data_IF_586457941380
#
_entry.id   IF_586457941380
#
_cell.length_a   1.000
_cell.length_b   1.000
_cell.length_c   1.000
_cell.angle_alpha   90.00
_cell.angle_beta   90.00
_cell.angle_gamma   90.00
#
_symmetry.space_group_name_H-M   'P 1'
#
loop_
_entity.id
_entity.type
_entity.pdbx_description
1 polymer ?
#
# COMPACT_ATOMS: atom_id res chain seq x y z
N UNK A 1 8.06 51.90 -15.68
CA UNK A 1 8.02 51.17 -14.40
C UNK A 1 6.56 50.26 -14.16
N UNK A 2 6.65 48.87 -13.91
CA UNK A 2 5.32 48.64 -13.97
C UNK A 2 4.04 47.97 -14.92
N UNK A 3 4.63 47.37 -15.53
CA UNK A 3 4.08 47.01 -16.77
C UNK A 3 3.90 45.77 -17.61
N UNK A 4 4.85 44.71 -16.43
CA UNK A 4 5.17 43.60 -17.43
C UNK A 4 4.77 42.32 -16.65
N UNK A 5 4.52 42.83 -15.48
CA UNK A 5 4.38 41.31 -13.97
C UNK A 5 3.50 40.69 -13.83
N UNK A 6 2.47 40.98 -14.86
CA UNK A 6 1.21 40.36 -14.24
C UNK A 6 0.34 39.42 -15.54
N UNK A 7 1.37 38.83 -16.36
CA UNK A 7 1.18 37.68 -17.75
C UNK A 7 2.01 36.66 -17.05
N UNK A 8 2.47 36.54 -15.97
CA UNK A 8 3.52 35.59 -15.65
C UNK A 8 3.12 34.91 -14.62
N UNK A 9 1.99 34.52 -14.51
CA UNK A 9 1.11 34.13 -12.67
C UNK A 9 0.13 33.58 -12.83
N UNK A 10 -0.10 32.76 -14.12
CA UNK A 10 -1.33 32.03 -14.48
C UNK A 10 -1.25 30.57 -14.79
N UNK A 11 0.39 30.06 -14.72
CA UNK A 11 1.13 28.60 -15.31
C UNK A 11 1.23 28.03 -14.66
N UNK A 12 1.19 28.54 -13.23
CA UNK A 12 2.24 27.83 -12.25
C UNK A 12 1.42 26.95 -11.14
N UNK A 13 -0.08 27.22 -10.89
CA UNK A 13 -0.72 26.66 -9.64
C UNK A 13 -1.33 25.76 -10.74
N UNK A 14 -1.57 24.87 -11.53
CA UNK A 14 -1.97 23.65 -11.71
C UNK A 14 -1.12 22.92 -11.91
N UNK A 15 0.01 22.74 -11.18
CA UNK A 15 1.17 21.58 -11.14
C UNK A 15 0.42 20.52 -10.72
N UNK A 16 0.50 19.41 -11.67
CA UNK A 16 -0.41 18.61 -11.51
C UNK A 16 -0.70 18.02 -10.45
N UNK A 17 -1.98 17.67 -9.80
CA UNK A 17 -1.98 16.91 -9.18
C UNK A 17 -1.96 15.19 -9.97
N UNK A 18 -0.76 14.55 -10.11
CA UNK A 18 -0.68 13.49 -10.34
C UNK A 18 -1.54 12.40 -8.99
N UNK A 19 -2.31 12.05 -9.51
CA UNK A 19 -2.91 11.09 -8.74
C UNK A 19 -2.23 10.16 -9.17
N UNK A 20 -1.15 9.95 -8.38
CA UNK A 20 -0.52 8.35 -8.96
C UNK A 20 -1.60 7.37 -8.40
N UNK A 21 -1.84 6.58 -10.07
CA UNK A 21 -2.33 5.59 -9.44
C UNK A 21 -1.89 4.67 -8.58
N UNK A 22 -1.91 4.16 -7.32
CA UNK A 22 -1.30 3.29 -6.87
C UNK A 22 -1.74 1.72 -7.09
N UNK A 23 -0.75 1.02 -7.71
CA UNK A 23 -1.12 -0.16 -8.57
C UNK A 23 -1.10 -1.06 -7.45
N UNK A 24 -1.76 -1.49 -6.67
CA UNK A 24 -2.35 -2.52 -5.21
C UNK A 24 -2.72 -3.54 -6.33
N UNK A 25 -2.21 -4.54 -5.34
CA UNK A 25 -2.87 -5.82 -5.71
C UNK A 25 -3.60 -6.55 -4.55
N UNK A 26 -5.02 -6.39 -4.38
CA UNK A 26 -5.18 -6.71 -3.64
C UNK A 26 -5.92 -8.28 -3.20
N UNK A 27 -5.68 -9.07 -2.52
CA UNK A 27 -5.97 -10.41 -2.49
C UNK A 27 -7.25 -10.66 -0.73
N UNK A 28 -8.15 -11.03 -0.90
CA UNK A 28 -8.94 -11.69 0.48
C UNK A 28 -8.25 -13.01 0.77
N UNK A 29 -7.73 -12.94 2.21
CA UNK A 29 -6.59 -14.00 2.75
C UNK A 29 -7.36 -14.61 3.93
N UNK A 30 -6.44 -15.91 4.10
CA UNK A 30 -6.85 -16.07 5.73
C UNK A 30 -5.61 -16.28 6.32
N UNK A 31 -5.67 -15.63 7.94
CA UNK A 31 -4.14 -15.65 8.49
C UNK A 31 -4.59 -16.66 9.67
N UNK A 32 -3.80 -17.57 9.50
CA UNK A 32 -4.01 -18.59 11.12
C UNK A 32 -3.36 -18.33 12.12
N UNK A 33 -4.20 -18.38 13.04
CA UNK A 33 -3.87 -18.03 14.33
C UNK A 33 -3.71 -19.69 15.06
N UNK A 34 -2.81 -19.06 16.47
CA UNK A 34 -2.83 -20.53 17.17
C UNK A 34 -3.96 -21.14 17.46
N UNK A 35 -5.13 -20.67 17.61
CA UNK A 35 -6.45 -20.70 18.20
C UNK A 35 -7.69 -20.20 17.01
N UNK A 36 -7.71 -20.86 15.70
CA UNK A 36 -9.13 -19.83 15.14
C UNK A 36 -8.21 -19.52 13.70
N UNK A 37 -8.82 -18.94 12.68
CA UNK A 37 -8.20 -18.35 11.20
C UNK A 37 -9.21 -17.27 11.27
N UNK A 38 -8.68 -15.96 11.16
CA UNK A 38 -9.01 -14.49 10.84
C UNK A 38 -9.06 -14.32 9.49
N UNK A 39 -10.23 -13.84 8.90
CA UNK A 39 -10.43 -13.34 7.64
C UNK A 39 -9.93 -11.87 7.22
N UNK A 40 -9.28 -11.79 6.35
CA UNK A 40 -8.32 -10.37 5.92
C UNK A 40 -8.07 -10.33 4.62
N UNK A 41 -7.70 -8.68 4.08
CA UNK A 41 -7.11 -8.21 3.06
C UNK A 41 -5.75 -7.68 3.03
N UNK A 42 -4.82 -9.37 2.05
CA UNK A 42 -3.66 -8.46 1.85
C UNK A 42 -3.24 -7.68 0.74
N UNK A 43 -2.86 -6.72 0.82
CA UNK A 43 -2.91 -5.80 -0.09
C UNK A 43 -0.84 -5.28 -0.92
N UNK A 44 -0.60 -5.58 -1.53
CA UNK A 44 0.38 -5.47 -2.44
C UNK A 44 0.46 -3.89 -2.99
N UNK A 45 1.22 -3.10 -2.26
CA UNK A 45 1.63 -1.54 -2.83
C UNK A 45 2.57 -1.38 -3.53
N UNK A 46 2.67 0.08 -3.87
CA UNK A 46 4.34 0.77 -4.50
C UNK A 46 5.27 1.00 -3.15
N UNK A 47 4.63 0.80 -1.82
CA UNK A 47 5.85 1.12 -0.55
C UNK A 47 5.90 0.03 0.17
N UNK A 48 4.84 -1.27 0.44
CA UNK A 48 5.05 -2.29 0.59
C UNK A 48 4.07 -3.33 0.73
N UNK A 49 3.98 -4.22 1.73
CA UNK A 49 3.05 -4.95 1.93
C UNK A 49 1.77 -5.08 3.49
N UNK A 50 0.55 -4.79 2.98
CA UNK A 50 -0.58 -4.10 4.47
C UNK A 50 -1.46 -5.64 4.36
N UNK A 51 -1.28 -6.42 5.64
CA UNK A 51 -2.59 -7.15 5.68
C UNK A 51 -3.49 -6.00 6.80
N UNK A 52 -4.97 -6.06 6.46
CA UNK A 52 -6.25 -6.03 7.26
C UNK A 52 -6.67 -7.05 7.84
N UNK A 53 -6.94 -7.28 8.72
CA UNK A 53 -7.95 -8.03 9.50
C UNK A 53 -9.77 -7.38 9.33
N UNK A 54 -10.59 -8.51 8.61
CA UNK A 54 -11.63 -7.77 8.64
C UNK A 54 -12.45 -7.45 10.37
N UNK A 55 -11.95 -8.44 11.00
CA UNK A 55 -12.73 -8.82 12.47
C UNK A 55 -12.32 -8.09 13.60
N UNK A 56 -10.58 -7.29 13.35
CA UNK A 56 -9.21 -7.06 14.89
C UNK A 56 -8.24 -6.19 13.83
N UNK A 57 -8.90 -4.71 14.01
CA UNK A 57 -7.67 -3.84 13.88
C UNK A 57 -6.05 -4.17 14.13
N UNK A 58 -6.23 -5.18 15.35
CA UNK A 58 -4.86 -5.19 16.07
C UNK A 58 -3.96 -6.06 15.36
N UNK A 59 -5.32 -6.85 14.61
CA UNK A 59 -4.28 -7.99 13.89
C UNK A 59 -3.77 -7.87 12.48
N UNK A 60 -3.97 -6.21 12.16
CA UNK A 60 -3.54 -5.36 10.71
C UNK A 60 -2.02 -5.43 11.29
N UNK A 61 -1.11 -5.62 9.92
CA UNK A 61 -0.34 -5.34 9.67
C UNK A 61 0.84 -4.93 8.69
N UNK A 62 1.88 -3.71 8.51
CA UNK A 62 2.38 -3.16 7.32
C UNK A 62 3.51 -3.49 7.27
N UNK A 63 3.97 -4.18 6.59
CA UNK A 63 5.84 -4.03 6.06
C UNK A 63 5.95 -3.02 4.99
N UNK A 64 6.94 -2.16 5.25
CA UNK A 64 7.32 -1.45 3.84
C UNK A 64 8.68 -2.60 3.68
N UNK A 65 8.86 -2.21 1.93
CA UNK A 65 9.53 -3.02 1.15
C UNK A 65 11.22 -3.48 1.81
N UNK A 66 11.30 -1.98 2.45
CA UNK A 66 12.82 -2.26 3.04
C UNK A 66 13.22 -2.75 4.14
N UNK A 67 12.04 -3.39 4.59
CA UNK A 67 12.09 -3.79 6.26
C UNK A 67 11.60 -5.36 5.55
N UNK A 68 11.51 -6.20 4.40
CA UNK A 68 10.92 -7.10 3.76
C UNK A 68 12.42 -7.84 3.49
N UNK A 69 12.24 -8.86 3.98
CA UNK A 69 14.16 -9.76 3.63
C UNK A 69 13.82 -10.84 2.98
N UNK A 70 12.24 -11.11 2.66
CA UNK A 70 12.11 -12.73 1.94
C UNK A 70 10.42 -12.44 1.69
N UNK A 71 10.38 -12.58 0.34
CA UNK A 71 8.33 -12.57 0.10
C UNK A 71 8.36 -13.99 -1.08
N UNK A 72 7.99 -15.31 0.13
CA UNK A 72 7.69 -16.52 -1.03
C UNK A 72 6.32 -17.17 -0.67
N UNK A 73 6.30 -17.56 -2.56
CA UNK A 73 4.66 -18.22 -2.50
C UNK A 73 5.12 -20.29 -2.22
N UNK A 74 4.70 -19.80 -0.92
CA UNK A 74 4.86 -21.49 -0.55
C UNK A 74 3.95 -22.03 -0.90
N UNK A 75 3.06 -21.87 -1.20
CA UNK A 75 1.82 -22.69 -2.12
C UNK A 75 1.02 -21.80 -3.34
N UNK A 76 0.18 -22.20 -3.67
CA UNK A 76 -0.60 -21.84 -5.09
C UNK A 76 -1.66 -20.92 -3.77
N UNK A 77 -1.82 -21.03 -2.59
CA UNK A 77 -2.83 -20.37 -1.85
C UNK A 77 -1.88 -19.43 -0.58
N UNK A 78 -0.75 -19.59 -0.28
CA UNK A 78 0.21 -19.10 0.54
C UNK A 78 1.48 -18.48 0.45
N UNK A 79 1.80 -17.29 1.11
CA UNK A 79 2.47 -16.28 0.89
C UNK A 79 2.91 -16.11 2.09
N UNK A 80 4.56 -16.10 2.74
CA UNK A 80 5.59 -16.21 3.55
C UNK A 80 5.92 -14.63 3.18
N UNK A 81 5.86 -14.12 4.37
CA UNK A 81 6.86 -12.76 4.83
C UNK A 81 7.41 -12.84 5.66
N UNK A 82 9.11 -12.74 5.83
CA UNK A 82 10.16 -12.71 6.23
C UNK A 82 10.23 -10.84 6.11
N UNK A 83 10.63 -10.42 7.90
CA UNK A 83 10.89 -9.45 8.19
C UNK A 83 11.96 -9.44 8.90
#
# INVERSE_FOLDING_TARGET
MKRFANLLLMVTFFSGMLVAEENSFTFSVKHDHFWGSGVGELAFTTSGIAYRSEDDEKHAREWAYEDIQEVKVASPTEVEILT
#
